data_IF_457040679933
#
_entry.id   IF_457040679933
#
_cell.length_a   1.000
_cell.length_b   1.000
_cell.length_c   1.000
_cell.angle_alpha   90.00
_cell.angle_beta   90.00
_cell.angle_gamma   90.00
#
_symmetry.space_group_name_H-M   'P 1'
#
loop_
_entity.id
_entity.type
_entity.pdbx_description
1 polymer ?
#
# COMPACT_ATOMS: atom_id res chain seq x y z
N UNK A 1 27.11 0.19 -7.42
CA UNK A 1 26.20 -0.32 -8.66
C UNK A 1 24.82 0.30 -7.95
N UNK A 2 24.42 1.88 -8.96
CA UNK A 2 23.11 1.85 -8.18
C UNK A 2 22.03 1.55 -8.85
N UNK A 3 21.11 0.87 -8.02
CA UNK A 3 19.57 0.06 -8.38
C UNK A 3 18.30 0.93 -8.06
N UNK A 4 18.29 1.92 -8.90
CA UNK A 4 16.69 2.66 -9.11
C UNK A 4 15.45 1.67 -8.74
N UNK A 5 14.61 2.13 -7.94
CA UNK A 5 13.39 1.09 -8.33
C UNK A 5 12.32 1.41 -8.83
N UNK A 6 12.31 1.34 -10.43
CA UNK A 6 11.24 1.35 -11.13
C UNK A 6 9.87 0.81 -10.91
N UNK A 7 9.34 1.63 -9.86
CA UNK A 7 7.66 1.08 -10.04
C UNK A 7 6.50 1.11 -11.07
N UNK A 8 6.77 0.17 -12.57
CA UNK A 8 6.04 0.53 -13.89
C UNK A 8 4.44 0.36 -13.29
N UNK A 9 3.61 1.87 -13.31
CA UNK A 9 2.51 1.49 -12.70
C UNK A 9 1.46 1.79 -14.85
N UNK A 10 0.67 0.50 -14.81
CA UNK A 10 0.13 0.20 -16.20
C UNK A 10 -1.04 0.74 -16.17
N UNK A 11 -1.27 1.20 -17.18
CA UNK A 11 -2.81 1.87 -17.06
C UNK A 11 -3.73 0.30 -17.33
N UNK A 12 -5.12 0.13 -16.48
CA UNK A 12 -5.97 -0.79 -16.76
C UNK A 12 -6.23 -1.42 -18.00
N UNK A 13 -5.81 -2.78 -18.43
CA UNK A 13 -6.64 -2.69 -19.49
C UNK A 13 -6.36 -4.80 -19.28
N UNK A 14 -7.36 -5.57 -19.44
CA UNK A 14 -7.53 -7.19 -19.54
C UNK A 14 -6.29 -8.05 -18.76
N UNK A 15 -7.17 -8.53 -17.99
CA UNK A 15 -7.11 -9.95 -17.75
C UNK A 15 -5.80 -10.73 -18.41
N UNK A 16 -4.69 -10.47 -17.06
CA UNK A 16 -3.40 -11.88 -16.53
C UNK A 16 -2.98 -10.93 -15.58
N UNK A 17 -2.42 -11.51 -14.48
CA UNK A 17 -1.09 -11.07 -13.52
C UNK A 17 0.14 -10.36 -14.54
N UNK A 18 0.11 -8.84 -14.35
CA UNK A 18 1.37 -8.79 -15.01
C UNK A 18 2.12 -8.70 -14.05
N UNK A 19 3.67 -9.24 -13.82
CA UNK A 19 4.44 -9.32 -13.14
C UNK A 19 5.11 -7.70 -13.66
N UNK A 20 6.02 -7.01 -12.50
CA UNK A 20 6.45 -6.19 -12.53
C UNK A 20 7.87 -6.18 -11.89
N UNK A 21 8.67 -6.58 -12.97
CA UNK A 21 10.24 -6.51 -12.17
C UNK A 21 10.69 -5.03 -11.81
N UNK A 22 11.27 -4.97 -10.37
CA UNK A 22 12.25 -3.87 -9.94
C UNK A 22 13.18 -4.41 -9.15
N UNK A 23 14.67 -5.11 -9.84
CA UNK A 23 15.35 -5.13 -9.04
C UNK A 23 15.23 -5.56 -8.24
N UNK A 24 14.93 -6.91 -8.13
CA UNK A 24 15.13 -8.36 -6.24
C UNK A 24 13.66 -7.98 -5.78
N UNK A 25 12.71 -7.19 -6.05
CA UNK A 25 11.10 -7.23 -5.57
C UNK A 25 10.28 -8.11 -6.46
N UNK A 26 9.45 -8.86 -6.37
CA UNK A 26 8.16 -9.10 -6.81
C UNK A 26 7.22 -9.01 -6.48
N UNK A 27 6.36 -7.82 -7.07
CA UNK A 27 4.99 -7.16 -6.96
C UNK A 27 4.05 -7.98 -7.21
N UNK A 28 3.27 -8.87 -7.13
CA UNK A 28 2.06 -9.24 -7.45
C UNK A 28 0.81 -8.77 -7.06
N UNK A 29 0.01 -8.13 -7.89
CA UNK A 29 -1.45 -8.14 -8.00
C UNK A 29 -2.71 -8.64 -7.94
N UNK A 30 -3.77 -8.76 -7.52
CA UNK A 30 -4.46 -9.74 -7.68
C UNK A 30 -6.20 -9.03 -7.04
N UNK A 31 -6.70 -8.64 -8.11
CA UNK A 31 -8.29 -8.12 -8.02
C UNK A 31 -9.05 -9.33 -8.11
N UNK A 32 -9.54 -9.61 -7.18
CA UNK A 32 -10.87 -11.40 -7.12
C UNK A 32 -11.84 -10.30 -7.26
N UNK A 33 -12.27 -10.36 -8.44
CA UNK A 33 -13.82 -9.69 -8.51
C UNK A 33 -14.80 -10.77 -9.28
N UNK A 34 -15.76 -11.61 -8.15
CA UNK A 34 -16.52 -12.66 -8.56
C UNK A 34 -17.40 -13.37 -7.53
N UNK A 35 -17.54 -12.43 -6.47
CA UNK A 35 -18.65 -13.15 -5.22
C UNK A 35 -19.03 -11.94 -4.64
N UNK A 36 -20.22 -12.30 -4.27
CA UNK A 36 -21.09 -11.24 -3.40
C UNK A 36 -20.22 -11.37 -1.77
N UNK A 37 -18.91 -10.59 -2.09
CA UNK A 37 -17.79 -10.56 -0.71
C UNK A 37 -18.35 -9.36 0.35
N UNK A 38 -18.48 -9.97 1.54
CA UNK A 38 -18.94 -9.07 2.21
C UNK A 38 -18.10 -8.36 3.14
N UNK A 39 -17.49 -7.12 2.36
CA UNK A 39 -16.18 -6.62 2.98
C UNK A 39 -15.86 -6.53 4.29
N UNK A 40 -15.22 -6.97 4.74
CA UNK A 40 -14.34 -7.00 6.45
C UNK A 40 -14.45 -5.61 6.74
N UNK A 41 -14.59 -5.63 8.37
CA UNK A 41 -14.38 -3.81 9.01
C UNK A 41 -13.82 -2.95 8.38
N UNK A 42 -12.20 -4.14 8.51
CA UNK A 42 -11.02 -3.14 7.89
C UNK A 42 -11.13 -2.92 6.52
N UNK A 43 -11.45 -3.68 5.17
CA UNK A 43 -11.07 -3.44 4.18
C UNK A 43 -12.23 -2.50 4.21
N UNK A 44 -13.34 -2.02 4.33
CA UNK A 44 -14.15 -0.73 4.58
C UNK A 44 -13.50 0.18 4.88
N UNK A 45 -12.84 0.35 5.19
CA UNK A 45 -11.79 1.29 6.09
C UNK A 45 -10.77 1.74 4.83
N UNK A 46 -10.19 1.02 4.70
CA UNK A 46 -8.97 0.88 3.55
C UNK A 46 -10.03 1.57 2.49
N UNK A 47 -10.90 1.24 1.81
CA UNK A 47 -11.64 1.67 0.93
C UNK A 47 -12.23 3.39 0.70
N UNK A 48 -12.64 3.59 2.30
CA UNK A 48 -12.84 4.94 2.42
C UNK A 48 -11.78 5.88 2.42
N UNK A 49 -10.86 5.45 3.32
CA UNK A 49 -9.56 6.00 2.91
C UNK A 49 -9.21 6.45 2.01
N UNK A 50 -9.14 5.46 0.94
CA UNK A 50 -8.65 5.56 -0.45
C UNK A 50 -9.72 6.23 -1.04
N UNK A 51 -10.65 6.51 -1.12
CA UNK A 51 -11.87 7.58 -1.52
C UNK A 51 -11.60 9.04 -0.84
N UNK A 52 -11.24 8.94 0.32
CA UNK A 52 -10.91 10.08 0.65
C UNK A 52 -9.69 10.72 0.04
N UNK A 53 -8.39 9.77 -0.62
CA UNK A 53 -7.07 10.83 -0.46
C UNK A 53 -6.93 10.36 -2.24
N UNK A 54 -7.83 9.96 -2.75
CA UNK A 54 -8.07 9.48 -4.40
C UNK A 54 -7.58 10.70 -5.41
N UNK A 55 -7.91 12.03 -4.99
CA UNK A 55 -7.81 13.07 -5.52
C UNK A 55 -6.60 13.96 -5.40
N UNK A 56 -5.77 12.96 -4.19
CA UNK A 56 -4.73 14.00 -4.22
C UNK A 56 -2.90 13.30 -4.92
N UNK A 57 -3.23 12.14 -5.58
CA UNK A 57 -2.61 11.01 -6.09
C UNK A 57 -2.79 10.60 -7.59
N UNK A 58 -1.81 10.12 -8.01
CA UNK A 58 -1.94 9.91 -9.46
C UNK A 58 -2.38 8.06 -9.80
N UNK A 59 -1.93 7.56 -9.03
CA UNK A 59 -2.23 6.12 -8.42
C UNK A 59 -2.40 5.74 -7.24
N UNK A 60 -3.21 4.89 -6.82
CA UNK A 60 -3.04 3.95 -5.94
C UNK A 60 -3.63 2.32 -5.83
N UNK A 61 -2.51 1.71 -4.77
CA UNK A 61 -2.96 0.51 -4.97
C UNK A 61 -3.23 -0.17 -3.42
N UNK A 62 -3.86 -1.21 -3.03
CA UNK A 62 -4.26 -1.30 -1.38
C UNK A 62 -3.72 -2.83 -1.78
N UNK A 63 -4.08 -3.01 -0.40
CA UNK A 63 -3.50 -4.91 0.41
C UNK A 63 -2.31 -5.11 -0.59
N UNK A 64 -1.09 -4.26 -0.45
CA UNK A 64 0.52 -4.58 -1.04
C UNK A 64 1.11 -5.56 -0.32
N UNK A 65 1.08 -7.03 -0.78
CA UNK A 65 1.69 -8.04 -0.20
C UNK A 65 3.60 -7.24 -0.25
N UNK A 66 4.21 -7.37 0.47
CA UNK A 66 5.71 -7.37 0.18
C UNK A 66 6.07 -8.70 0.75
N UNK A 67 6.63 -9.32 -0.03
CA UNK A 67 7.38 -10.10 -0.38
C UNK A 67 9.01 -10.80 -0.77
N UNK A 68 9.97 -11.47 -0.18
CA UNK A 68 11.48 -12.05 -0.79
C UNK A 68 10.95 -13.05 -0.97
N UNK A 69 11.30 -13.31 -2.11
CA UNK A 69 11.38 -14.71 -2.33
C UNK A 69 10.01 -15.91 -1.85
N UNK A 70 10.18 -16.62 -0.62
CA UNK A 70 9.67 -17.66 0.05
C UNK A 70 9.05 -16.90 1.13
N UNK A 71 9.42 -15.95 1.65
CA UNK A 71 9.41 -15.10 3.28
C UNK A 71 8.12 -13.97 2.68
N UNK A 72 7.23 -13.97 3.81
CA UNK A 72 6.67 -12.41 3.64
C UNK A 72 7.35 -11.48 4.95
N UNK A 73 6.85 -10.19 4.45
CA UNK A 73 7.64 -9.31 4.62
C UNK A 73 6.50 -8.39 5.83
N UNK A 74 5.43 -8.12 5.15
CA UNK A 74 4.53 -7.97 5.89
C UNK A 74 3.04 -7.63 4.44
N UNK A 75 1.89 -6.63 4.84
CA UNK A 75 1.36 -6.08 3.53
C UNK A 75 1.28 -4.44 4.04
N UNK A 76 1.15 -3.86 3.21
CA UNK A 76 1.02 -2.33 3.18
C UNK A 76 -0.61 -2.30 2.75
N UNK A 77 -1.35 -1.29 3.90
CA UNK A 77 -2.82 -1.32 3.57
C UNK A 77 -3.08 -0.55 2.19
N UNK A 78 -2.72 0.55 1.59
CA UNK A 78 -2.74 1.56 1.11
C UNK A 78 -1.00 2.21 0.90
N UNK A 79 -0.72 1.85 -0.57
CA UNK A 79 0.34 2.96 -1.30
C UNK A 79 0.02 3.84 -2.34
N UNK A 80 0.14 4.83 -1.73
CA UNK A 80 0.15 6.45 -3.17
C UNK A 80 0.85 7.00 -3.32
N UNK A 81 0.82 7.56 -5.05
CA UNK A 81 1.61 7.81 -5.62
C UNK A 81 1.73 9.26 -6.38
N UNK A 82 2.64 10.02 -6.14
CA UNK A 82 2.49 11.71 -6.36
C UNK A 82 3.83 12.14 -7.04
N UNK A 83 3.71 11.81 -8.53
CA UNK A 83 5.06 12.27 -9.39
C UNK A 83 5.85 10.78 -9.32
N UNK A 84 6.90 10.77 -8.49
CA UNK A 84 8.44 10.03 -8.02
C UNK A 84 8.23 9.77 -6.69
N UNK A 85 7.49 10.45 -6.09
CA UNK A 85 7.07 10.23 -4.39
C UNK A 85 6.47 9.29 -4.02
N UNK A 86 5.90 8.39 -3.20
CA UNK A 86 5.98 7.17 -2.76
C UNK A 86 4.78 7.91 -1.38
N UNK A 87 3.90 7.79 -0.81
CA UNK A 87 3.61 7.64 0.48
C UNK A 87 2.74 6.62 1.28
N UNK A 88 2.54 5.91 2.09
CA UNK A 88 2.62 4.85 2.55
C UNK A 88 1.34 4.84 3.70
N UNK A 89 0.41 4.00 3.85
CA UNK A 89 -0.80 4.05 4.81
C UNK A 89 -1.38 3.01 5.53
N UNK A 90 -1.09 3.02 6.49
CA UNK A 90 -1.48 1.95 7.01
C UNK A 90 -2.79 2.00 8.02
N UNK A 91 -3.83 1.07 8.25
CA UNK A 91 -5.29 1.82 8.35
C UNK A 91 -5.16 0.33 9.64
N UNK A 92 -5.76 0.73 10.55
CA UNK A 92 -6.09 0.09 11.80
C UNK A 92 -7.46 0.69 11.95
N UNK A 93 -8.47 -0.77 12.71
CA UNK A 93 -9.59 -0.51 13.22
C UNK A 93 -9.64 0.01 14.57
N UNK A 94 -8.95 0.18 15.25
CA UNK A 94 -8.71 1.31 16.63
C UNK A 94 -7.57 1.78 16.50
N UNK A 95 -7.17 2.63 17.15
CA UNK A 95 -6.13 3.70 17.78
C UNK A 95 -4.81 3.24 18.33
N UNK A 96 -4.26 2.17 17.36
CA UNK A 96 -2.64 1.49 17.18
C UNK A 96 -1.66 1.87 16.72
N UNK A 97 -1.70 3.68 16.86
CA UNK A 97 -0.47 4.42 15.89
C UNK A 97 0.98 3.83 16.47
N UNK A 98 0.88 3.26 17.67
CA UNK A 98 2.65 2.59 17.47
C UNK A 98 3.15 1.40 17.08
N UNK A 99 2.23 0.74 16.46
CA UNK A 99 1.64 -0.55 15.96
C UNK A 99 2.02 -0.34 14.35
N UNK A 100 1.23 0.81 14.22
CA UNK A 100 1.07 1.21 12.29
C UNK A 100 2.96 2.33 12.05
N UNK A 101 2.92 2.72 13.44
CA UNK A 101 4.41 3.28 13.05
C UNK A 101 5.46 2.22 13.01
N UNK A 102 5.63 1.14 13.80
CA UNK A 102 6.71 0.36 13.85
C UNK A 102 6.77 -0.30 12.63
N UNK A 103 5.44 -0.65 11.80
CA UNK A 103 5.36 -1.43 10.53
C UNK A 103 5.63 -0.67 9.37
N UNK A 104 5.19 0.51 9.33
CA UNK A 104 5.65 1.40 8.15
C UNK A 104 7.41 1.97 7.98
N UNK A 105 7.81 2.30 9.41
CA UNK A 105 9.10 1.80 9.56
C UNK A 105 10.17 1.27 9.02
N UNK A 106 9.41 -0.38 9.41
CA UNK A 106 9.96 -1.17 8.81
C UNK A 106 10.03 -1.54 7.67
N UNK A 107 8.63 -1.46 6.64
CA UNK A 107 9.00 -1.07 5.79
C UNK A 107 9.62 -0.33 4.38
N UNK A 108 9.42 1.18 4.89
CA UNK A 108 10.14 1.92 4.60
C UNK A 108 11.88 1.94 4.18
N UNK A 109 12.34 1.52 4.70
CA UNK A 109 13.74 0.80 5.11
C UNK A 109 13.78 -0.23 4.10
N UNK A 110 12.99 -1.39 3.62
CA UNK A 110 12.86 -2.59 2.98
C UNK A 110 12.87 -2.01 1.65
N UNK A 111 11.74 -0.58 1.47
CA UNK A 111 11.34 -0.13 0.16
C UNK A 111 12.31 1.06 -0.19
N UNK A 112 13.42 0.75 0.54
CA UNK A 112 14.15 2.41 0.26
C UNK A 112 13.69 3.76 0.35
N UNK A 113 12.37 3.87 0.89
CA UNK A 113 11.40 4.87 0.61
C UNK A 113 11.89 5.54 1.56
N UNK A 114 12.94 6.12 1.73
CA UNK A 114 13.19 7.15 3.45
C UNK A 114 12.71 8.69 2.95
N UNK A 115 12.43 9.22 1.79
CA UNK A 115 11.40 10.45 1.82
C UNK A 115 10.15 10.68 1.69
N UNK A 116 9.36 9.01 1.59
CA UNK A 116 8.10 8.70 1.62
C UNK A 116 7.36 9.63 2.57
N UNK A 117 6.36 9.61 3.04
CA UNK A 117 5.44 10.07 3.88
C UNK A 117 4.83 9.04 4.13
N UNK A 118 4.68 8.96 5.78
CA UNK A 118 4.16 7.55 6.39
C UNK A 118 2.59 8.21 7.24
N UNK A 119 1.73 7.18 7.12
CA UNK A 119 0.56 7.68 7.57
C UNK A 119 -0.31 6.66 8.23
N UNK A 120 -0.90 6.76 9.49
CA UNK A 120 -2.12 5.61 10.15
C UNK A 120 -3.52 6.69 9.99
N UNK A 121 -4.16 5.67 9.23
CA UNK A 121 -5.50 5.71 9.81
C UNK A 121 -6.35 5.08 10.73
N UNK A 122 -6.87 5.48 11.71
CA UNK A 122 -8.25 4.83 12.76
C UNK A 122 -9.28 4.85 12.04
N UNK A 123 -9.57 3.60 11.46
CA UNK A 123 -11.08 3.62 11.09
C UNK A 123 -12.33 4.11 12.18
N UNK A 124 -11.88 3.95 13.07
CA UNK A 124 -12.84 3.99 14.37
C UNK A 124 -12.93 5.14 14.61
N UNK A 125 -12.17 6.31 14.40
CA UNK A 125 -12.91 7.82 15.21
C UNK A 125 -12.09 8.63 13.38
N UNK A 126 -12.18 8.01 12.62
CA UNK A 126 -11.65 8.62 10.89
C UNK A 126 -10.90 9.62 10.62
N UNK A 127 -9.69 9.49 11.82
CA UNK A 127 -8.79 10.00 12.07
C UNK A 127 -7.53 9.71 11.15
N UNK A 128 -7.06 10.91 10.31
CA UNK A 128 -5.58 10.26 9.82
C UNK A 128 -4.31 11.20 10.16
N UNK A 129 -3.42 10.70 10.63
CA UNK A 129 -2.47 10.84 11.02
C UNK A 129 -1.00 11.28 10.55
N UNK A 130 0.11 11.65 10.26
CA UNK A 130 1.64 11.41 9.79
C UNK A 130 2.15 10.75 11.11
N UNK A 131 2.80 9.91 10.60
CA UNK A 131 3.79 9.06 11.61
C UNK A 131 5.11 8.69 11.56
#
# INVERSE_FOLDING_TARGET
>A
MRDWIFIKFLPQLSQKPKVIYSTNLKIYYWLRLGDNIKLSKHDRYVLELKDRIKNNYDSMSINVPLRHSKRSFGEIDIIAQKGNRFDLYEVKCSFRIMKAKKQLDRLKKYLKLENSGSYFYCGNSKSLVTV
#
